data_IF_528894217667
#
_entry.id   IF_528894217667
#
_cell.length_a   1.000
_cell.length_b   1.000
_cell.length_c   1.000
_cell.angle_alpha   90.00
_cell.angle_beta   90.00
_cell.angle_gamma   90.00
#
_symmetry.space_group_name_H-M   'P 1'
#
loop_
_entity.id
_entity.type
_entity.pdbx_description
1 polymer ?
#
# COMPACT_ATOMS: atom_id res chain seq x y z
N UNK A 1 2.50 26.03 -37.79
CA UNK A 1 2.51 26.17 -36.38
C UNK A 1 3.82 26.86 -36.24
N UNK A 2 3.51 28.11 -35.09
CA UNK A 2 4.83 28.78 -34.78
C UNK A 2 5.44 27.62 -34.07
N UNK A 3 7.14 28.06 -34.14
CA UNK A 3 8.37 27.51 -33.11
C UNK A 3 7.68 27.04 -31.50
N UNK A 4 6.65 28.29 -31.06
CA UNK A 4 6.24 28.22 -29.98
C UNK A 4 5.36 27.02 -29.39
N UNK A 5 4.21 27.05 -31.04
CA UNK A 5 3.20 26.03 -30.40
C UNK A 5 4.10 24.38 -30.42
N UNK A 6 4.79 24.20 -31.06
CA UNK A 6 5.48 22.89 -31.41
C UNK A 6 6.12 22.75 -29.78
N UNK A 7 7.17 23.68 -29.11
CA UNK A 7 7.09 23.81 -27.96
C UNK A 7 6.55 23.01 -27.15
N UNK A 8 4.86 23.62 -26.79
CA UNK A 8 4.16 23.22 -25.91
C UNK A 8 3.99 22.51 -26.15
N UNK A 9 3.56 21.40 -27.33
CA UNK A 9 3.07 20.27 -27.87
C UNK A 9 3.93 18.93 -27.11
N UNK A 10 5.12 19.57 -27.51
CA UNK A 10 6.62 19.23 -27.00
C UNK A 10 6.37 18.58 -25.41
N UNK A 11 6.16 19.64 -24.77
CA UNK A 11 6.16 19.70 -23.34
C UNK A 11 4.87 19.17 -22.84
N UNK A 12 4.10 19.06 -23.66
CA UNK A 12 2.44 18.08 -22.85
C UNK A 12 2.60 17.19 -23.06
N UNK A 13 3.43 16.86 -24.31
CA UNK A 13 3.63 15.01 -24.76
C UNK A 13 4.52 14.61 -23.37
N UNK A 14 5.76 15.16 -22.81
CA UNK A 14 6.16 14.92 -21.96
C UNK A 14 6.01 14.88 -20.56
N UNK A 15 5.01 15.79 -19.75
CA UNK A 15 3.89 15.76 -19.03
C UNK A 15 2.95 14.53 -18.81
N UNK A 16 2.68 14.22 -19.88
CA UNK A 16 1.76 13.20 -20.04
C UNK A 16 2.52 11.76 -19.95
N UNK A 17 3.49 11.68 -20.28
CA UNK A 17 4.48 10.41 -20.12
C UNK A 17 5.06 10.38 -18.35
N UNK A 18 5.34 11.64 -17.98
CA UNK A 18 5.97 11.79 -16.91
C UNK A 18 4.56 11.64 -15.90
N UNK A 19 3.44 12.24 -15.86
CA UNK A 19 2.23 11.93 -15.09
C UNK A 19 1.40 10.17 -15.67
N UNK A 20 1.89 9.63 -16.63
CA UNK A 20 1.71 8.10 -16.44
C UNK A 20 2.83 7.02 -15.85
N UNK A 21 4.14 7.65 -15.75
CA UNK A 21 5.43 7.27 -14.83
C UNK A 21 5.10 7.10 -13.81
N UNK A 22 4.15 8.31 -12.91
CA UNK A 22 3.89 8.73 -11.27
C UNK A 22 2.91 7.28 -11.20
N UNK A 23 1.83 7.45 -12.03
CA UNK A 23 0.72 6.25 -11.97
C UNK A 23 0.94 4.87 -12.01
N UNK A 24 1.71 5.00 -13.14
CA UNK A 24 2.39 3.44 -13.21
C UNK A 24 3.05 2.96 -11.88
N UNK A 25 3.67 3.81 -11.10
CA UNK A 25 5.20 3.66 -10.34
C UNK A 25 4.02 3.23 -8.89
N UNK A 26 3.24 4.25 -8.99
CA UNK A 26 2.14 3.56 -7.68
C UNK A 26 1.47 2.07 -7.86
N UNK A 27 1.21 2.34 -8.80
CA UNK A 27 0.45 1.18 -9.06
C UNK A 27 1.36 0.03 -8.86
N UNK A 28 2.45 0.05 -9.36
CA UNK A 28 3.38 -1.08 -9.37
C UNK A 28 4.04 -1.63 -7.59
N UNK A 29 4.10 -0.45 -7.56
CA UNK A 29 4.76 -0.35 -6.02
C UNK A 29 3.63 -0.60 -4.61
N UNK A 30 2.66 -0.57 -5.34
CA UNK A 30 1.40 -0.82 -4.37
C UNK A 30 1.00 -2.54 -4.26
N UNK A 31 1.48 -3.22 -5.09
CA UNK A 31 0.99 -4.39 -6.17
C UNK A 31 1.94 -5.17 -5.55
N UNK A 32 3.17 -4.69 -5.93
CA UNK A 32 4.43 -5.58 -5.67
C UNK A 32 4.35 -6.76 -4.46
N UNK A 33 5.09 -7.77 -4.44
CA UNK A 33 5.26 -8.49 -3.15
C UNK A 33 6.73 -8.24 -2.54
N UNK A 34 6.86 -7.76 -1.51
CA UNK A 34 8.32 -7.70 -0.62
C UNK A 34 8.92 -8.84 -0.84
N UNK A 35 8.77 -10.43 -0.71
CA UNK A 35 8.99 -11.22 -0.47
C UNK A 35 10.18 -11.60 -1.81
N UNK A 36 9.18 -11.65 -2.58
CA UNK A 36 10.19 -11.77 -3.94
C UNK A 36 11.54 -10.89 -4.68
N UNK A 37 10.98 -9.92 -3.83
CA UNK A 37 12.49 -8.35 -4.17
C UNK A 37 13.46 -8.99 -3.01
N UNK A 38 12.93 -9.26 -1.91
CA UNK A 38 13.89 -9.64 -1.11
C UNK A 38 14.64 -10.80 -1.49
N UNK A 39 14.02 -11.96 -2.25
CA UNK A 39 14.78 -12.94 -3.20
C UNK A 39 15.10 -13.06 -3.97
N UNK A 40 15.20 -12.40 -5.49
CA UNK A 40 16.06 -11.55 -6.06
C UNK A 40 16.99 -10.36 -5.85
N UNK A 41 16.54 -9.56 -4.63
CA UNK A 41 17.98 -9.18 -4.04
C UNK A 41 19.09 -10.12 -3.25
N UNK A 42 18.51 -11.04 -2.50
CA UNK A 42 19.84 -11.96 -2.24
C UNK A 42 20.39 -12.66 -3.18
N UNK A 43 19.63 -12.77 -5.02
CA UNK A 43 20.27 -13.39 -5.56
C UNK A 43 21.44 -12.36 -6.08
N UNK A 44 21.71 -11.22 -5.74
CA UNK A 44 22.64 -10.17 -6.24
C UNK A 44 21.89 -9.12 -6.82
N UNK A 45 20.89 -8.85 -6.91
CA UNK A 45 20.28 -8.12 -7.98
C UNK A 45 20.00 -6.64 -7.44
N UNK A 46 20.79 -6.25 -7.83
CA UNK A 46 21.19 -4.52 -7.46
C UNK A 46 20.01 -3.40 -7.53
N UNK A 47 18.74 -3.96 -8.49
CA UNK A 47 17.90 -3.09 -8.81
C UNK A 47 16.58 -3.87 -8.29
N UNK A 48 16.52 -5.05 -7.43
CA UNK A 48 15.37 -5.67 -6.93
C UNK A 48 16.28 -5.00 -5.38
N UNK A 49 17.54 -4.70 -4.53
CA UNK A 49 18.14 -4.10 -3.52
C UNK A 49 17.24 -2.82 -3.56
N UNK A 50 17.47 -1.90 -4.68
CA UNK A 50 17.06 -0.69 -4.40
C UNK A 50 15.19 -0.57 -4.85
N UNK A 51 14.67 -1.20 -5.34
CA UNK A 51 13.84 -1.48 -5.43
C UNK A 51 12.32 -2.03 -3.90
N UNK A 52 13.25 -2.87 -3.29
CA UNK A 52 13.22 -3.18 -2.06
C UNK A 52 12.97 -2.43 -0.81
N UNK A 53 14.39 -1.45 -0.91
CA UNK A 53 14.31 -0.36 -0.25
C UNK A 53 13.39 0.81 -0.31
N UNK A 54 13.16 1.04 -1.81
CA UNK A 54 11.77 2.32 -1.78
C UNK A 54 10.39 1.59 -1.48
N UNK A 55 10.70 0.06 -1.58
CA UNK A 55 9.29 -0.14 -1.05
C UNK A 55 9.27 -0.49 0.00
N UNK A 56 10.33 -0.77 1.27
CA UNK A 56 10.06 -0.26 2.61
C UNK A 56 9.80 0.92 3.05
N UNK A 57 10.23 2.10 2.24
CA UNK A 57 9.80 3.64 2.64
C UNK A 57 8.75 4.25 2.16
N UNK A 58 7.50 3.18 2.05
CA UNK A 58 6.19 3.12 1.21
C UNK A 58 5.66 4.78 1.67
N UNK A 59 5.34 5.67 2.67
CA UNK A 59 4.70 6.55 2.86
C UNK A 59 5.78 7.30 2.17
N UNK A 60 7.08 7.73 1.92
CA UNK A 60 7.54 8.70 1.72
C UNK A 60 7.84 8.44 -0.12
N UNK A 61 7.38 7.77 -0.25
CA UNK A 61 7.02 7.37 -2.33
C UNK A 61 5.99 8.07 -1.98
N UNK A 62 4.49 7.59 -1.57
CA UNK A 62 3.90 8.24 -2.01
C UNK A 62 3.33 8.86 -2.17
N UNK A 63 3.75 9.91 -0.74
CA UNK A 63 4.00 11.55 -0.92
C UNK A 63 4.88 12.10 -1.99
N UNK A 64 5.81 11.73 -2.21
CA UNK A 64 7.05 11.84 -3.69
C UNK A 64 5.76 11.82 -4.78
N UNK A 65 5.15 10.53 -5.24
CA UNK A 65 4.37 10.36 -6.33
C UNK A 65 3.13 11.08 -6.63
N UNK A 66 2.41 10.90 -5.61
CA UNK A 66 1.47 12.80 -5.25
C UNK A 66 1.69 13.48 -5.31
N UNK A 67 3.13 13.92 -4.84
CA UNK A 67 3.28 15.46 -5.38
C UNK A 67 3.64 15.79 -6.47
N UNK A 68 4.51 14.67 -7.31
CA UNK A 68 5.07 14.61 -8.53
C UNK A 68 4.05 14.89 -9.59
N UNK A 69 2.94 13.90 -9.18
CA UNK A 69 1.36 13.66 -10.10
C UNK A 69 0.77 14.92 -10.45
N UNK A 70 0.83 15.04 -9.17
CA UNK A 70 0.15 16.76 -9.08
C UNK A 70 0.44 17.98 -9.72
N UNK A 71 2.01 18.33 -9.44
CA UNK A 71 2.25 19.49 -10.17
C UNK A 71 2.31 18.73 -11.96
N UNK A 72 2.64 17.93 -12.47
CA UNK A 72 2.77 17.06 -13.41
C UNK A 72 1.16 17.58 -14.44
N UNK A 73 0.15 17.12 -13.70
CA UNK A 73 -1.02 17.13 -14.51
C UNK A 73 -1.68 18.62 -14.13
N UNK A 74 -1.33 19.79 -13.34
CA UNK A 74 -2.15 21.06 -13.29
C UNK A 74 -0.96 21.73 -14.11
N UNK A 75 0.82 21.60 -14.21
CA UNK A 75 1.26 21.82 -15.12
C UNK A 75 0.51 21.81 -16.52
N UNK A 76 0.04 20.43 -17.02
CA UNK A 76 -0.30 19.79 -18.29
C UNK A 76 -1.41 20.81 -18.97
N UNK A 77 -2.86 20.69 -17.24
CA UNK A 77 -3.57 20.70 -17.73
C UNK A 77 -3.55 23.13 -18.06
N UNK A 78 -2.77 23.25 -17.09
CA UNK A 78 -2.92 24.77 -17.44
C UNK A 78 -1.58 24.94 -18.78
N UNK A 79 -0.75 24.41 -19.06
CA UNK A 79 -0.37 24.80 -20.37
C UNK A 79 -1.02 24.46 -21.77
N UNK A 80 -2.31 23.43 -21.78
CA UNK A 80 -2.99 22.87 -22.79
C UNK A 80 -4.11 24.14 -22.62
N UNK A 81 -4.08 24.83 -21.67
CA UNK A 81 -5.50 25.87 -21.58
C UNK A 81 -4.76 27.02 -22.09
N UNK A 82 -3.74 27.17 -22.23
CA UNK A 82 -2.84 28.17 -23.05
C UNK A 82 -3.12 28.00 -24.45
N UNK A 83 -2.86 26.52 -24.84
CA UNK A 83 -2.48 26.59 -26.14
C UNK A 83 -3.71 26.64 -26.53
N UNK A 84 -4.97 25.63 -26.06
CA UNK A 84 -6.30 26.04 -26.55
C UNK A 84 -7.03 26.62 -26.99
N UNK A 85 -6.70 28.08 -26.31
CA UNK A 85 -6.88 29.56 -26.01
C UNK A 85 -7.09 30.11 -26.83
N UNK A 86 -5.42 29.87 -26.95
CA UNK A 86 -4.78 30.89 -28.55
C UNK A 86 -5.36 30.39 -29.60
N UNK A 87 -5.92 28.77 -30.09
CA UNK A 87 -6.39 28.28 -31.15
C UNK A 87 -7.69 28.88 -31.29
N UNK A 88 -8.43 28.38 -30.39
CA UNK A 88 -10.12 27.90 -30.05
C UNK A 88 -10.54 29.36 -29.26
N UNK A 89 -9.98 30.59 -28.46
CA UNK A 89 -10.56 31.71 -27.83
C UNK A 89 -11.41 31.24 -26.91
N UNK A 90 -12.38 31.78 -27.02
CA UNK A 90 -13.52 31.59 -25.94
C UNK A 90 -13.92 30.25 -24.84
N UNK A 91 -14.10 29.37 -26.57
CA UNK A 91 -14.10 27.51 -26.44
C UNK A 91 -12.76 26.96 -26.18
N UNK A 92 -11.59 27.77 -26.01
CA UNK A 92 -10.86 27.32 -26.03
C UNK A 92 -10.16 26.40 -24.34
N UNK A 93 -11.23 27.06 -23.57
CA UNK A 93 -11.23 26.69 -22.27
C UNK A 93 -11.75 25.39 -22.03
N UNK A 94 -12.97 25.46 -22.20
CA UNK A 94 -13.84 24.41 -22.04
C UNK A 94 -13.53 22.92 -22.88
N UNK A 95 -13.05 23.40 -24.37
CA UNK A 95 -12.10 21.92 -25.23
C UNK A 95 -10.83 21.43 -24.41
N UNK A 96 -10.24 22.47 -23.92
CA UNK A 96 -8.94 22.04 -23.44
C UNK A 96 -9.40 21.21 -22.04
N UNK A 97 -10.18 21.62 -21.26
CA UNK A 97 -10.49 20.96 -20.13
C UNK A 97 -11.20 19.61 -20.27
N UNK A 98 -11.93 19.23 -21.31
CA UNK A 98 -12.47 18.07 -21.75
C UNK A 98 -11.29 16.68 -22.65
N UNK A 99 -10.47 17.31 -23.33
CA UNK A 99 -9.22 17.02 -23.67
C UNK A 99 -8.69 16.76 -23.04
N UNK A 100 -8.02 17.59 -22.41
CA UNK A 100 -6.95 17.22 -21.38
C UNK A 100 -7.40 16.31 -20.31
N UNK A 101 -8.69 16.25 -20.04
CA UNK A 101 -9.36 15.21 -18.77
C UNK A 101 -8.99 13.52 -18.96
N UNK A 102 -10.02 13.67 -20.61
CA UNK A 102 -9.72 12.51 -21.71
C UNK A 102 -8.02 11.86 -22.01
N UNK A 103 -7.03 12.78 -22.14
CA UNK A 103 -6.13 12.35 -22.29
C UNK A 103 -5.13 11.98 -20.98
N UNK A 104 -4.95 12.95 -19.91
CA UNK A 104 -4.75 12.31 -18.56
C UNK A 104 -5.40 11.23 -17.90
N UNK A 105 -6.71 11.27 -17.84
CA UNK A 105 -7.27 9.63 -18.04
C UNK A 105 -7.32 8.15 -18.19
N UNK A 106 -6.56 8.83 -19.77
CA UNK A 106 -6.26 7.18 -20.31
C UNK A 106 -5.01 6.88 -20.55
N UNK A 107 -3.98 7.49 -20.81
CA UNK A 107 -2.91 7.63 -20.70
C UNK A 107 -1.93 8.06 -19.60
N UNK A 108 -2.50 9.00 -19.21
CA UNK A 108 -1.39 9.12 -17.57
C UNK A 108 -2.26 8.42 -16.64
N UNK A 109 -3.57 7.94 -16.81
CA UNK A 109 -3.51 7.42 -15.41
C UNK A 109 -4.25 5.23 -15.41
N UNK A 110 -4.70 5.26 -15.94
CA UNK A 110 -5.76 4.15 -16.52
C UNK A 110 -5.10 3.30 -17.12
N UNK A 111 -4.17 3.20 -18.44
CA UNK A 111 -3.42 2.26 -19.41
C UNK A 111 -1.92 2.17 -18.81
N UNK A 112 -1.35 3.25 -17.88
CA UNK A 112 -0.28 2.98 -17.29
C UNK A 112 -0.35 2.30 -16.03
N UNK A 113 -1.43 2.06 -15.48
CA UNK A 113 -2.13 1.72 -14.26
C UNK A 113 -2.26 0.18 -14.49
N UNK A 114 -2.85 -0.46 -15.65
CA UNK A 114 -3.57 -1.22 -16.42
C UNK A 114 -2.02 -2.58 -16.34
N UNK A 115 -1.41 -2.06 -17.11
CA UNK A 115 0.40 -2.23 -17.18
C UNK A 115 1.01 -2.48 -16.32
N UNK A 116 1.20 -1.46 -15.20
CA UNK A 116 1.98 -2.22 -14.22
C UNK A 116 1.69 -2.96 -13.07
N UNK A 117 0.27 -3.33 -13.55
CA UNK A 117 -0.59 -4.37 -12.42
C UNK A 117 0.09 -5.90 -13.10
N UNK A 118 0.35 -5.75 -14.07
CA UNK A 118 0.67 -6.92 -14.76
C UNK A 118 1.89 -7.46 -14.10
N UNK A 119 2.92 -6.74 -13.97
CA UNK A 119 4.16 -7.29 -13.85
C UNK A 119 4.72 -6.33 -12.78
N UNK A 120 4.12 -6.35 -11.70
CA UNK A 120 4.47 -5.32 -10.82
C UNK A 120 6.07 -4.67 -10.01
N UNK A 121 6.44 -6.31 -9.67
CA UNK A 121 7.49 -6.26 -9.48
C UNK A 121 9.17 -6.07 -10.27
N UNK A 122 8.80 -6.83 -11.69
CA UNK A 122 9.33 -6.20 -12.65
C UNK A 122 9.81 -4.53 -12.97
N UNK A 123 8.58 -3.97 -13.63
CA UNK A 123 8.52 -2.71 -13.66
C UNK A 123 9.01 -1.75 -12.13
N UNK A 124 8.59 -1.94 -11.07
CA UNK A 124 8.87 -1.66 -10.36
C UNK A 124 10.75 -1.47 -10.06
N UNK A 125 11.24 -2.64 -10.62
CA UNK A 125 13.11 -2.98 -10.58
C UNK A 125 13.40 -1.59 -11.37
N UNK A 126 12.92 -1.84 -12.78
CA UNK A 126 12.77 -0.90 -13.74
C UNK A 126 12.88 0.46 -13.49
N UNK A 127 11.77 0.89 -13.21
CA UNK A 127 11.64 2.31 -12.67
C UNK A 127 12.45 3.12 -11.09
N UNK A 128 12.93 2.16 -10.28
CA UNK A 128 13.43 2.09 -9.11
C UNK A 128 14.44 3.44 -8.74
N UNK A 129 15.70 3.23 -9.99
CA UNK A 129 16.55 4.26 -9.64
C UNK A 129 16.22 5.82 -10.15
N UNK A 130 15.24 6.06 -10.99
CA UNK A 130 14.27 7.17 -11.38
C UNK A 130 13.72 7.69 -9.98
N UNK A 131 12.69 6.80 -9.49
CA UNK A 131 11.59 6.93 -8.49
C UNK A 131 13.32 7.32 -7.35
N UNK A 132 14.19 6.83 -7.27
CA UNK A 132 14.96 7.25 -6.01
C UNK A 132 15.43 9.16 -6.46
N UNK A 133 15.54 9.12 -7.54
CA UNK A 133 16.06 10.26 -7.69
C UNK A 133 14.79 11.57 -7.33
N UNK A 134 13.63 11.17 -7.62
CA UNK A 134 12.65 11.91 -7.56
C UNK A 134 12.16 11.91 -5.99
N UNK A 135 12.66 10.99 -5.20
CA UNK A 135 12.18 11.28 -3.49
C UNK A 135 13.65 11.79 -2.76
N UNK A 136 14.49 12.28 -3.39
CA UNK A 136 15.70 12.99 -2.76
C UNK A 136 15.33 14.14 -3.45
N UNK A 137 15.00 14.69 -4.42
CA UNK A 137 14.71 16.26 -5.06
C UNK A 137 13.57 16.50 -4.19
N UNK A 138 12.42 15.99 -3.93
CA UNK A 138 11.12 16.29 -3.28
C UNK A 138 11.43 16.08 -1.80
N UNK A 139 12.73 15.44 -1.36
CA UNK A 139 12.87 15.28 0.29
C UNK A 139 12.42 16.40 0.76
N UNK A 140 12.52 17.81 0.83
CA UNK A 140 12.55 19.14 1.59
C UNK A 140 10.77 18.88 1.73
N UNK A 141 9.67 19.10 0.50
CA UNK A 141 9.05 19.07 0.50
C UNK A 141 8.05 17.82 1.22
N UNK A 142 8.86 16.47 1.17
CA UNK A 142 8.24 15.36 1.78
C UNK A 142 8.07 15.27 3.42
N UNK A 143 9.25 16.14 4.14
CA UNK A 143 9.45 16.84 4.98
C UNK A 143 8.53 17.61 5.21
N UNK A 144 7.95 18.49 5.02
CA UNK A 144 6.95 19.13 5.19
C UNK A 144 5.68 18.33 5.69
N UNK A 145 5.19 17.54 4.12
CA UNK A 145 3.62 16.44 4.78
C UNK A 145 4.09 15.60 5.56
N UNK A 146 5.48 15.12 6.37
CA UNK A 146 5.94 14.37 7.46
C UNK A 146 5.55 15.20 8.77
N UNK A 147 6.04 16.38 9.05
CA UNK A 147 5.32 17.37 9.88
C UNK A 147 3.81 17.84 9.96
N UNK A 148 3.06 17.87 8.31
CA UNK A 148 2.15 17.99 8.31
C UNK A 148 0.84 17.27 8.85
N UNK A 149 1.74 15.83 8.72
CA UNK A 149 1.03 14.64 9.41
C UNK A 149 1.02 14.61 10.80
N UNK A 150 2.42 14.68 11.63
CA UNK A 150 2.29 14.74 12.61
C UNK A 150 1.13 15.86 13.37
N UNK A 151 0.96 17.00 12.73
CA UNK A 151 0.28 17.61 13.33
C UNK A 151 -1.15 17.49 12.97
N UNK A 152 -1.36 17.11 12.16
CA UNK A 152 -2.89 16.34 12.21
C UNK A 152 -3.09 15.52 12.99
N UNK A 153 -2.37 14.28 13.59
CA UNK A 153 -2.24 13.34 14.32
C UNK A 153 -2.39 13.63 15.90
N UNK A 154 -1.98 15.12 15.81
CA UNK A 154 -1.74 16.16 17.35
C UNK A 154 -3.51 16.59 17.71
N UNK A 155 -3.72 17.48 16.78
CA UNK A 155 -4.99 17.79 16.51
C UNK A 155 -6.44 17.11 16.54
N UNK A 156 -6.28 15.91 16.26
CA UNK A 156 -7.40 14.58 15.87
C UNK A 156 -7.14 13.02 17.07
N UNK A 157 -6.57 13.60 17.94
CA UNK A 157 -5.73 12.97 18.70
C UNK A 157 -5.86 11.28 17.95
N UNK A 158 -5.06 10.80 16.99
CA UNK A 158 -5.28 9.68 16.13
C UNK A 158 -3.94 9.07 17.29
N UNK A 159 -4.77 7.76 17.98
CA UNK A 159 -3.83 7.33 18.73
C UNK A 159 -3.46 5.76 17.75
N UNK A 160 -2.20 5.82 17.58
CA UNK A 160 -1.13 5.20 16.44
C UNK A 160 -0.73 4.25 16.64
N UNK A 161 -1.59 3.43 17.16
CA UNK A 161 -1.30 2.15 17.91
C UNK A 161 -2.66 1.64 18.04
N UNK A 162 -3.23 1.34 17.22
CA UNK A 162 -4.38 -0.02 17.04
C UNK A 162 -3.85 -1.33 17.01
N UNK A 163 -2.99 -1.64 18.50
CA UNK A 163 -2.68 -3.36 17.85
C UNK A 163 -3.66 -3.95 17.64
N UNK A 164 -4.06 -5.28 16.71
CA UNK A 164 -4.60 -5.87 16.93
C UNK A 164 -4.87 -7.12 17.67
N UNK A 165 -6.39 -6.64 18.07
CA UNK A 165 -7.15 -6.78 19.22
C UNK A 165 -7.48 -8.72 18.88
N UNK A 166 -7.62 -9.64 19.66
CA UNK A 166 -7.97 -10.95 19.94
C UNK A 166 -8.94 -11.18 18.73
N UNK A 167 -9.91 -10.71 19.12
CA UNK A 167 -11.57 -10.67 18.31
C UNK A 167 -11.22 -10.21 16.53
N UNK A 168 -10.20 -9.45 16.42
CA UNK A 168 -9.80 -8.79 15.62
C UNK A 168 -8.87 -10.53 14.74
N UNK A 169 -8.03 -10.92 15.39
CA UNK A 169 -7.26 -12.17 15.11
C UNK A 169 -8.00 -13.03 14.85
N UNK A 170 -9.44 -13.39 15.48
CA UNK A 170 -10.05 -14.44 15.52
C UNK A 170 -10.44 -13.85 14.11
N UNK A 171 -11.50 -12.93 14.06
CA UNK A 171 -12.05 -12.79 12.45
C UNK A 171 -10.97 -13.04 11.33
N UNK A 172 -9.44 -12.59 11.19
CA UNK A 172 -8.54 -12.80 10.31
C UNK A 172 -8.50 -14.58 10.03
N UNK A 173 -8.26 -15.48 11.00
CA UNK A 173 -8.60 -17.10 10.98
C UNK A 173 -10.05 -17.35 10.52
N UNK A 174 -10.99 -16.58 10.90
CA UNK A 174 -12.19 -16.79 9.98
C UNK A 174 -12.47 -16.68 8.59
N UNK A 175 -12.13 -15.72 7.99
CA UNK A 175 -11.98 -15.19 6.48
C UNK A 175 -10.83 -16.48 6.19
N UNK A 176 -9.92 -16.32 6.52
CA UNK A 176 -8.60 -17.39 6.00
C UNK A 176 -9.17 -19.02 5.81
N UNK A 177 -10.23 -19.13 6.86
CA UNK A 177 -10.71 -20.59 7.03
C UNK A 177 -11.70 -20.54 5.48
N UNK A 178 -12.82 -19.42 5.52
CA UNK A 178 -13.33 -19.51 4.57
C UNK A 178 -13.12 -19.21 3.06
N UNK A 179 -11.59 -18.77 2.72
CA UNK A 179 -11.28 -18.63 1.77
C UNK A 179 -10.58 -19.77 1.33
N UNK A 180 -10.57 -21.11 2.16
CA UNK A 180 -9.53 -22.39 1.97
C UNK A 180 -8.71 -21.81 2.02
N UNK A 181 -7.41 -21.11 2.44
CA UNK A 181 -6.11 -20.79 3.03
C UNK A 181 -5.74 -22.06 4.35
N UNK A 182 -6.80 -22.20 4.80
CA UNK A 182 -6.69 -23.05 6.29
C UNK A 182 -8.13 -24.05 6.20
N UNK A 183 -7.58 -25.41 6.70
CA UNK A 183 -8.76 -25.93 6.95
C UNK A 183 -9.31 -26.38 8.59
N UNK A 184 -10.46 -26.61 8.46
CA UNK A 184 -11.43 -26.33 9.72
C UNK A 184 -10.49 -26.91 11.06
N UNK A 185 -9.49 -27.81 11.10
CA UNK A 185 -9.07 -28.71 12.37
C UNK A 185 -8.11 -27.45 12.82
N UNK A 186 -7.49 -26.87 11.50
CA UNK A 186 -6.13 -26.01 11.67
C UNK A 186 -6.77 -24.74 12.31
N UNK A 187 -8.13 -24.04 11.45
CA UNK A 187 -8.47 -22.68 12.29
C UNK A 187 -9.33 -22.99 13.69
N UNK A 188 -9.48 -24.05 13.95
CA UNK A 188 -10.27 -24.64 15.38
C UNK A 188 -8.63 -24.91 16.58
N UNK A 189 -7.46 -25.28 16.12
CA UNK A 189 -6.74 -25.33 16.94
C UNK A 189 -5.93 -23.75 17.13
N UNK A 190 -6.25 -23.00 16.29
CA UNK A 190 -5.38 -21.58 16.15
C UNK A 190 -6.80 -20.58 17.11
N UNK A 191 -7.82 -20.94 17.16
CA UNK A 191 -8.91 -20.57 18.17
C UNK A 191 -8.13 -20.63 19.82
N UNK A 192 -8.45 -21.98 19.84
CA UNK A 192 -8.13 -23.25 21.08
C UNK A 192 -6.85 -22.42 21.74
N UNK A 193 -5.57 -21.59 20.82
CA UNK A 193 -4.15 -21.92 21.50
C UNK A 193 -4.47 -19.69 21.62
N UNK A 194 -5.42 -18.88 21.31
CA UNK A 194 -5.74 -18.12 21.58
C UNK A 194 -6.06 -17.85 22.89
N UNK A 195 -7.93 -18.34 22.49
CA UNK A 195 -8.43 -19.02 24.26
C UNK A 195 -7.84 -19.11 25.25
N UNK A 196 -6.71 -20.18 24.81
CA UNK A 196 -6.10 -20.60 25.49
C UNK A 196 -4.92 -19.92 27.16
N UNK A 197 -4.94 -18.72 26.40
CA UNK A 197 -4.45 -17.29 27.45
C UNK A 197 -5.33 -17.03 28.38
N UNK A 198 -6.25 -17.08 27.65
CA UNK A 198 -7.39 -16.34 29.21
C UNK A 198 -8.11 -17.70 30.03
N UNK A 199 -7.60 -18.94 29.89
CA UNK A 199 -7.84 -19.81 30.25
C UNK A 199 -7.51 -19.86 31.71
N UNK A 200 -8.01 -19.75 32.76
CA UNK A 200 -8.04 -19.88 34.29
C UNK A 200 -7.99 -21.44 34.90
N UNK A 201 -7.23 -21.94 35.73
CA UNK A 201 -8.08 -23.38 36.58
C UNK A 201 -8.81 -23.59 37.06
N UNK A 202 -9.39 -22.33 37.31
CA UNK A 202 -10.91 -23.04 37.53
C UNK A 202 -12.19 -23.63 36.02
N UNK A 203 -11.16 -22.74 35.32
CA UNK A 203 -12.22 -23.50 33.97
C UNK A 203 -11.65 -24.92 33.11
N UNK A 204 -10.86 -25.44 33.80
CA UNK A 204 -10.41 -27.16 33.46
C UNK A 204 -10.61 -27.66 34.76
N UNK A 205 -10.28 -27.35 35.86
CA UNK A 205 -10.47 -28.11 37.12
C UNK A 205 -11.29 -29.08 37.06
N UNK A 206 -11.31 -30.37 37.71
CA UNK A 206 -12.78 -31.15 38.25
C UNK A 206 -12.77 -30.94 39.28
N UNK A 207 -14.31 -30.29 39.49
CA UNK A 207 -14.75 -30.26 40.54
C UNK A 207 -14.69 -31.13 41.55
N UNK A 208 -14.82 -30.81 42.87
CA UNK A 208 -13.96 -31.40 43.98
C UNK A 208 -15.33 -32.40 44.16
N UNK A 209 -16.81 -32.56 43.68
CA UNK A 209 -17.80 -32.97 43.85
C UNK A 209 -17.50 -34.60 42.86
N UNK A 210 -16.86 -33.92 41.87
CA UNK A 210 -16.37 -34.50 40.77
C UNK A 210 -14.75 -35.42 41.25
N UNK A 211 -13.89 -35.28 42.01
CA UNK A 211 -12.88 -35.94 42.43
C UNK A 211 -12.68 -37.27 43.40
N UNK A 212 -12.30 -38.49 42.39
CA UNK A 212 -12.61 -39.26 42.78
C UNK A 212 -11.29 -39.26 44.17
N UNK A 213 -11.64 -39.84 45.19
CA UNK A 213 -10.63 -39.16 46.71
C UNK A 213 -10.86 -40.57 47.40
N UNK A 214 -10.01 -40.83 47.93
CA UNK A 214 -9.85 -42.29 48.90
C UNK A 214 -9.50 -41.55 50.18
N UNK A 215 -9.95 -42.55 51.09
CA UNK A 215 -9.46 -41.70 52.64
C UNK A 215 -8.06 -42.33 53.21
N UNK A 216 -7.61 -41.35 53.66
CA UNK A 216 -6.58 -41.55 54.25
C UNK A 216 -5.97 -43.23 54.71
N UNK A 217 -6.78 -43.85 55.47
CA UNK A 217 -6.76 -44.72 56.27
C UNK A 217 -7.42 -45.81 55.21
N UNK A 218 -7.84 -45.88 53.79
CA UNK A 218 -8.75 -46.89 53.09
C UNK A 218 -7.35 -48.21 52.70
N UNK A 219 -7.89 -49.38 53.24
CA UNK A 219 -6.32 -50.38 53.04
C UNK A 219 -6.83 -50.76 51.58
N UNK A 220 -5.38 -50.72 51.30
CA UNK A 220 -5.12 -51.34 50.25
C UNK A 220 -5.78 -52.23 48.72
N UNK A 221 -6.57 -52.66 50.28
CA UNK A 221 -7.59 -53.95 49.35
C UNK A 221 -8.56 -53.39 48.76
N UNK A 222 -9.17 -51.95 49.26
CA UNK A 222 -10.03 -51.39 48.64
C UNK A 222 -9.61 -50.33 47.27
N UNK A 223 -8.81 -50.75 47.71
CA UNK A 223 -8.41 -49.36 46.47
C UNK A 223 -8.33 -50.06 44.81
N UNK A 224 -9.08 -50.11 44.43
CA UNK A 224 -8.56 -50.79 42.92
C UNK A 224 -8.50 -50.17 41.70
#
# INVERSE_FOLDING_TARGET
>A
MDSGSISIILSLAGLLMMSAYFSATETAYSSLRKVRLKNLAADGNRRAELALQIASDFDRLLSTILIGNNIVNITAASLSTVLFVKYFGNAGVTISTVVMTLLVLIFGEISPKSLAKETPEKFAMLVAPITRFFMVILAPFNLFFANWKILLAKIFKVDGDRGITEEELLTIVDEAQQDGGINEQEGELIRSVIEFDDLEAIDIFTPRVDVVAVEENTPQEEIA
#
